data_IF_210338157007
#
_entry.id   IF_210338157007
#
_cell.length_a   1.000
_cell.length_b   1.000
_cell.length_c   1.000
_cell.angle_alpha   90.00
_cell.angle_beta   90.00
_cell.angle_gamma   90.00
#
_symmetry.space_group_name_H-M   'P 1'
#
loop_
_entity.id
_entity.type
_entity.pdbx_description
1 polymer ?
#
# COMPACT_ATOMS: atom_id res chain seq x y z
N UNK A 1 -6.65 -56.69 -45.42
CA UNK A 1 -7.73 -57.57 -45.95
C UNK A 1 -7.43 -58.88 -44.84
N UNK A 2 -9.03 -59.49 -44.25
CA UNK A 2 -9.38 -60.50 -43.29
C UNK A 2 -7.86 -61.42 -42.97
N UNK A 3 -8.15 -62.00 -41.72
CA UNK A 3 -8.53 -62.37 -40.68
C UNK A 3 -8.70 -64.21 -40.99
N UNK A 4 -8.39 -64.57 -39.62
CA UNK A 4 -9.47 -65.56 -39.14
C UNK A 4 -8.49 -66.74 -38.37
N UNK A 5 -8.64 -66.40 -37.36
CA UNK A 5 -9.86 -66.96 -36.10
C UNK A 5 -9.45 -68.64 -35.91
N UNK A 6 -9.00 -69.24 -34.43
CA UNK A 6 -9.33 -70.24 -33.93
C UNK A 6 -9.69 -70.13 -32.40
N UNK A 7 -10.56 -70.54 -31.91
CA UNK A 7 -10.85 -70.76 -29.89
C UNK A 7 -10.24 -71.54 -29.62
N UNK A 8 -10.22 -71.43 -28.14
CA UNK A 8 -9.46 -72.67 -27.02
C UNK A 8 -9.90 -72.47 -26.07
N UNK A 9 -10.79 -73.24 -25.03
CA UNK A 9 -11.49 -73.25 -24.03
C UNK A 9 -10.68 -74.11 -22.76
N UNK A 10 -10.36 -73.50 -21.68
CA UNK A 10 -9.73 -73.81 -20.81
C UNK A 10 -10.09 -73.48 -18.53
N UNK A 11 -11.45 -73.56 -18.58
CA UNK A 11 -12.04 -73.13 -17.55
C UNK A 11 -11.54 -74.15 -16.37
N UNK A 12 -11.27 -73.32 -14.70
CA UNK A 12 -11.32 -73.85 -13.69
C UNK A 12 -9.42 -74.63 -12.90
N UNK A 13 -9.11 -73.80 -12.23
CA UNK A 13 -9.56 -74.54 -10.57
C UNK A 13 -9.92 -72.89 -9.85
N UNK A 14 -10.37 -73.30 -8.75
CA UNK A 14 -11.22 -72.67 -7.51
C UNK A 14 -10.30 -72.47 -6.79
N UNK A 15 -9.34 -71.52 -6.51
CA UNK A 15 -8.98 -71.43 -4.97
C UNK A 15 -9.42 -70.44 -4.01
N UNK A 16 -10.53 -70.39 -3.19
CA UNK A 16 -11.24 -69.83 -2.40
C UNK A 16 -10.47 -69.64 -0.62
N UNK A 17 -10.37 -68.99 -0.15
CA UNK A 17 -9.83 -67.82 0.25
C UNK A 17 -9.07 -67.37 1.56
N UNK A 18 -7.58 -67.58 1.16
CA UNK A 18 -6.95 -66.90 2.27
C UNK A 18 -7.10 -65.32 2.43
N UNK A 19 -8.02 -65.23 3.71
CA UNK A 19 -8.05 -63.49 4.10
C UNK A 19 -7.09 -63.08 4.56
N UNK A 20 -5.99 -62.22 4.00
CA UNK A 20 -5.09 -61.30 4.49
C UNK A 20 -5.48 -60.37 5.63
N UNK A 21 -4.71 -60.51 6.49
CA UNK A 21 -5.50 -59.62 8.07
C UNK A 21 -5.19 -57.53 7.28
N UNK A 22 -6.47 -57.04 7.78
CA UNK A 22 -6.28 -56.09 7.80
C UNK A 22 -4.80 -55.45 8.36
N UNK A 23 -3.99 -54.91 8.02
CA UNK A 23 -2.98 -54.28 7.83
C UNK A 23 -3.65 -52.53 8.82
N UNK A 24 -3.19 -52.04 10.26
CA UNK A 24 -3.35 -51.45 10.46
C UNK A 24 -2.81 -50.25 9.68
N UNK A 25 -2.88 -49.18 9.57
CA UNK A 25 -2.27 -47.98 8.97
C UNK A 25 -1.26 -47.32 9.67
N UNK A 26 -0.13 -47.62 9.61
CA UNK A 26 1.08 -47.13 10.05
C UNK A 26 0.99 -45.62 10.54
N UNK A 27 0.19 -44.77 11.49
CA UNK A 27 0.35 -43.35 11.17
C UNK A 27 2.01 -43.26 12.25
N UNK A 28 2.29 -42.64 11.03
CA UNK A 28 3.49 -41.93 11.28
C UNK A 28 3.46 -40.46 11.74
N UNK A 29 3.46 -40.15 13.09
CA UNK A 29 3.19 -39.17 13.28
C UNK A 29 3.95 -37.82 12.27
N UNK A 30 3.09 -36.95 11.88
CA UNK A 30 3.33 -35.74 11.03
C UNK A 30 4.48 -34.76 11.84
N UNK A 31 6.10 -35.00 11.77
CA UNK A 31 6.93 -33.76 12.01
C UNK A 31 6.78 -32.95 10.68
N UNK A 32 6.50 -31.37 10.87
CA UNK A 32 6.66 -30.86 10.30
C UNK A 32 7.92 -30.66 9.86
N UNK A 33 9.04 -30.63 8.56
CA UNK A 33 10.11 -30.22 8.16
C UNK A 33 10.72 -29.07 8.37
N UNK A 34 10.07 -28.20 9.08
CA UNK A 34 10.11 -26.76 9.28
C UNK A 34 10.16 -26.23 11.34
N UNK A 35 11.37 -26.00 12.08
CA UNK A 35 11.09 -25.39 12.81
C UNK A 35 10.63 -23.94 13.20
N UNK A 36 10.03 -23.41 13.56
CA UNK A 36 9.97 -21.88 13.30
C UNK A 36 10.35 -20.78 13.63
N UNK A 37 11.98 -21.16 13.90
CA UNK A 37 12.98 -20.82 14.49
C UNK A 37 14.07 -20.43 13.21
N UNK A 38 13.38 -21.38 11.91
CA UNK A 38 13.97 -21.72 10.49
C UNK A 38 13.92 -20.90 9.15
N UNK A 39 13.34 -19.70 9.58
CA UNK A 39 13.04 -18.61 8.58
C UNK A 39 14.30 -18.53 7.86
N UNK A 40 14.65 -18.98 6.61
CA UNK A 40 15.45 -18.25 5.70
C UNK A 40 14.99 -16.76 5.49
N UNK A 41 16.05 -15.66 5.63
CA UNK A 41 15.73 -13.97 5.06
C UNK A 41 15.17 -14.24 3.64
N UNK A 42 13.82 -14.12 3.42
CA UNK A 42 13.75 -14.00 2.23
C UNK A 42 13.93 -13.21 1.52
N UNK A 43 14.49 -13.01 0.45
CA UNK A 43 14.92 -11.87 -0.91
C UNK A 43 13.39 -11.09 -1.32
N UNK A 44 13.03 -10.23 -0.76
CA UNK A 44 11.79 -9.46 -1.12
C UNK A 44 11.46 -9.13 -2.58
N UNK A 45 10.89 -10.53 -3.25
CA UNK A 45 10.58 -10.43 -4.84
C UNK A 45 8.95 -10.01 -4.76
N UNK A 46 8.05 -9.00 -5.26
CA UNK A 46 6.99 -9.38 -6.55
C UNK A 46 5.34 -9.77 -6.18
N UNK A 47 5.46 -10.42 -5.52
CA UNK A 47 3.90 -10.61 -5.29
C UNK A 47 3.12 -9.12 -4.74
N UNK A 48 2.23 -8.36 -5.43
CA UNK A 48 1.45 -7.18 -5.10
C UNK A 48 0.83 -7.73 -3.77
N UNK A 49 1.86 -7.25 -2.84
CA UNK A 49 1.27 -7.38 -1.79
C UNK A 49 -0.10 -7.06 -1.18
N UNK A 50 -1.01 -7.75 -1.29
CA UNK A 50 -2.56 -7.39 -0.87
C UNK A 50 -2.96 -6.37 0.56
N UNK A 51 -2.02 -6.61 1.52
CA UNK A 51 -1.82 -5.99 2.71
C UNK A 51 -1.09 -4.79 2.54
N UNK A 52 -0.61 -4.09 1.80
CA UNK A 52 -0.10 -2.88 1.42
C UNK A 52 -1.22 -1.59 1.13
N UNK A 53 -2.43 -2.01 0.54
CA UNK A 53 -3.53 -1.36 -0.05
C UNK A 53 -4.47 -1.24 1.00
N UNK A 54 -4.90 -0.14 2.04
CA UNK A 54 -6.07 0.02 2.77
C UNK A 54 -7.27 -0.46 2.04
N UNK A 55 -8.32 -1.55 2.91
CA UNK A 55 -9.67 -1.90 2.47
C UNK A 55 -10.43 -0.88 2.87
N UNK A 56 -11.20 -1.14 1.64
CA UNK A 56 -12.92 -0.19 2.22
C UNK A 56 -12.49 1.17 1.57
N UNK A 57 -11.02 1.95 1.38
CA UNK A 57 -10.52 3.28 1.35
C UNK A 57 -11.29 3.76 -0.18
N UNK A 58 -10.60 2.75 -1.27
CA UNK A 58 -10.62 2.91 -2.94
C UNK A 58 -12.28 2.05 -3.19
N UNK A 59 -12.63 2.70 -3.82
CA UNK A 59 -13.82 2.39 -4.97
C UNK A 59 -12.50 1.27 -6.38
N UNK A 60 -11.38 2.30 -6.43
CA UNK A 60 -10.78 2.07 -7.95
C UNK A 60 -9.32 1.94 -6.59
N UNK A 61 -8.65 0.98 -6.19
CA UNK A 61 -6.99 1.59 -5.91
C UNK A 61 -6.51 2.40 -6.91
N UNK A 62 -5.15 2.89 -6.45
CA UNK A 62 -4.76 3.79 -7.50
C UNK A 62 -3.78 2.67 -7.85
N UNK A 63 -3.00 3.93 -9.27
CA UNK A 63 -2.46 2.89 -10.25
C UNK A 63 -0.74 2.90 -10.05
N UNK A 64 -0.35 1.95 -9.08
CA UNK A 64 1.35 2.40 -8.60
C UNK A 64 2.72 1.95 -9.62
N UNK A 65 3.31 3.21 -8.98
CA UNK A 65 4.19 3.13 -9.90
C UNK A 65 5.44 2.52 -9.61
N UNK A 66 5.86 0.80 -9.76
CA UNK A 66 6.50 0.09 -9.85
C UNK A 66 6.43 -0.21 -8.54
N UNK A 67 7.46 -0.56 -7.71
CA UNK A 67 7.52 -1.02 -6.30
C UNK A 67 7.52 0.23 -5.52
N UNK A 68 6.86 1.34 -5.79
CA UNK A 68 7.25 2.47 -4.97
C UNK A 68 5.70 2.34 -4.21
N UNK A 69 5.67 3.52 -3.00
CA UNK A 69 4.50 3.91 -2.96
C UNK A 69 3.35 4.98 -3.49
N UNK A 70 4.12 5.45 -4.60
CA UNK A 70 3.22 6.50 -5.25
C UNK A 70 2.61 5.95 -6.42
N UNK A 71 1.16 6.64 -6.14
CA UNK A 71 -0.06 6.19 -7.58
C UNK A 71 -0.57 7.39 -7.84
N UNK A 72 -1.03 7.11 -9.24
CA UNK A 72 -2.34 8.25 -9.88
C UNK A 72 -3.55 7.36 -9.31
N UNK A 73 -4.58 8.49 -9.73
CA UNK A 73 -5.99 8.24 -9.69
C UNK A 73 -6.44 9.12 -10.82
N UNK A 74 -7.93 8.43 -10.79
CA UNK A 74 -8.91 9.65 -11.72
C UNK A 74 -9.80 9.53 -11.16
N UNK A 75 -10.06 11.17 -11.30
CA UNK A 75 -11.54 11.55 -10.20
C UNK A 75 -12.90 11.62 -10.77
N UNK A 76 -13.08 11.38 -12.05
CA UNK A 76 -14.12 11.19 -12.82
C UNK A 76 -14.22 9.78 -13.76
N UNK A 77 -12.97 9.29 -13.41
CA UNK A 77 -13.02 7.54 -13.99
C UNK A 77 -12.74 7.58 -15.95
N UNK A 78 -12.19 9.07 -16.17
CA UNK A 78 -11.52 9.18 -17.09
C UNK A 78 -10.12 10.00 -17.31
N UNK A 79 -9.99 10.76 -16.48
CA UNK A 79 -9.04 11.72 -16.25
C UNK A 79 -8.01 10.87 -15.13
N UNK A 80 -6.75 10.96 -15.16
CA UNK A 80 -5.77 11.12 -13.62
C UNK A 80 -6.12 12.53 -13.63
N UNK A 81 -6.29 12.81 -11.84
CA UNK A 81 -6.06 14.53 -11.67
C UNK A 81 -5.49 14.09 -10.48
N UNK A 82 -5.45 13.09 -10.08
CA UNK A 82 -4.50 12.76 -8.22
C UNK A 82 -3.13 12.19 -8.81
N UNK A 83 -2.19 12.64 -7.72
CA UNK A 83 -1.15 12.14 -7.24
C UNK A 83 -1.02 11.68 -5.88
N UNK A 84 -0.87 10.46 -5.40
CA UNK A 84 -1.06 10.20 -4.15
C UNK A 84 0.81 9.49 -3.62
N UNK A 85 0.89 9.96 -2.69
CA UNK A 85 2.24 9.29 -1.73
C UNK A 85 1.95 8.80 -0.94
N UNK A 86 2.35 7.60 -1.04
CA UNK A 86 1.77 6.72 0.77
C UNK A 86 3.03 6.91 1.59
N UNK A 87 2.40 7.23 3.02
CA UNK A 87 3.59 6.81 4.20
C UNK A 87 3.98 5.58 4.54
N UNK A 88 5.65 5.44 4.59
CA UNK A 88 5.94 3.90 5.10
C UNK A 88 5.61 3.14 6.30
N UNK A 89 4.67 4.30 6.99
CA UNK A 89 4.36 3.74 8.52
C UNK A 89 3.22 2.74 8.62
N UNK A 90 2.11 3.15 7.40
CA UNK A 90 1.25 2.51 7.36
C UNK A 90 0.75 2.06 6.35
N UNK A 91 -0.43 1.23 5.87
CA UNK A 91 -0.85 0.72 4.49
C UNK A 91 -1.36 2.04 3.25
N UNK A 92 -0.92 2.16 2.48
CA UNK A 92 -1.29 2.42 1.18
C UNK A 92 -3.06 3.07 1.07
N UNK A 93 -3.07 4.62 1.18
CA UNK A 93 -4.49 5.25 1.54
C UNK A 93 -4.94 5.32 2.87
N UNK A 94 -4.13 5.14 4.18
CA UNK A 94 -4.35 5.40 5.10
C UNK A 94 -3.84 6.64 5.50
N UNK A 95 -2.48 7.11 5.74
CA UNK A 95 -1.62 8.37 5.73
C UNK A 95 -0.83 8.53 4.39
N UNK A 96 -1.19 9.67 3.51
CA UNK A 96 -0.99 9.74 2.34
C UNK A 96 -0.78 11.58 2.26
N UNK A 97 0.02 11.80 1.16
CA UNK A 97 -0.07 12.88 0.79
C UNK A 97 -0.65 12.81 -0.77
N UNK A 98 -1.64 13.42 -0.98
CA UNK A 98 -2.72 13.72 -2.16
C UNK A 98 -2.31 15.41 -3.19
N UNK A 99 -1.25 15.31 -4.10
CA UNK A 99 -1.72 16.41 -5.12
C UNK A 99 -2.67 16.21 -5.78
N UNK A 100 -3.48 17.27 -6.01
CA UNK A 100 -4.77 17.60 -6.61
C UNK A 100 -4.86 18.54 -7.88
N UNK A 101 -4.29 18.37 -8.86
CA UNK A 101 -4.60 19.08 -10.06
C UNK A 101 -6.12 20.12 -10.11
N UNK A 102 -5.93 21.16 -9.98
CA UNK A 102 -7.02 21.75 -9.90
C UNK A 102 -7.68 22.58 -11.64
N UNK A 103 -6.51 23.66 -11.97
CA UNK A 103 -6.65 23.92 -13.14
C UNK A 103 -5.47 24.05 -13.61
N UNK A 104 -4.94 24.17 -15.24
CA UNK A 104 -3.98 24.25 -15.89
C UNK A 104 -2.62 23.99 -14.76
N UNK A 105 -1.37 23.96 -14.80
CA UNK A 105 -0.44 23.75 -13.96
C UNK A 105 -0.35 24.44 -12.38
N UNK A 106 -1.46 24.34 -11.87
CA UNK A 106 -1.83 24.60 -10.76
C UNK A 106 -2.40 23.67 -9.58
N UNK A 107 -2.04 23.09 -8.57
CA UNK A 107 -1.98 22.29 -7.90
C UNK A 107 -1.95 22.41 -6.24
N UNK A 108 -2.83 21.87 -5.55
CA UNK A 108 -3.15 21.13 -4.41
C UNK A 108 -2.51 20.16 -3.57
N UNK A 109 -1.58 20.71 -2.83
CA UNK A 109 -0.85 19.35 -1.94
C UNK A 109 -1.83 18.82 -0.38
N UNK A 110 -2.60 18.13 0.00
CA UNK A 110 -3.03 18.05 1.03
C UNK A 110 -2.33 16.50 1.60
N UNK A 111 -2.39 16.70 3.17
CA UNK A 111 -1.86 15.35 3.63
C UNK A 111 -2.84 14.94 4.44
N UNK A 112 -3.52 13.74 4.37
CA UNK A 112 -4.89 12.90 4.91
C UNK A 112 -3.51 11.98 5.42
N UNK A 113 -4.96 11.95 6.80
CA UNK A 113 -4.48 11.15 7.99
C UNK A 113 -5.79 10.51 8.17
N UNK A 114 -5.39 8.98 8.48
CA UNK A 114 -6.41 7.57 9.04
C UNK A 114 -7.11 8.53 10.24
N UNK A 115 -6.73 8.86 10.99
CA UNK A 115 -7.43 9.86 11.91
C UNK A 115 -7.51 11.34 11.81
N UNK A 116 -8.79 11.41 11.76
CA UNK A 116 -8.80 13.16 11.74
C UNK A 116 -8.23 13.90 13.35
N UNK A 117 -8.06 14.92 13.29
CA UNK A 117 -7.13 15.78 13.71
C UNK A 117 -8.33 16.58 14.63
N UNK A 118 -8.09 16.53 15.92
CA UNK A 118 -9.01 17.05 17.08
C UNK A 118 -8.88 18.80 16.59
N UNK A 119 -10.18 19.34 16.49
CA UNK A 119 -10.43 20.74 15.80
C UNK A 119 -10.59 21.63 17.02
N UNK A 120 -10.47 20.90 18.44
CA UNK A 120 -10.01 22.16 19.10
C UNK A 120 -8.77 22.05 19.98
N UNK A 121 -7.71 21.36 19.22
CA UNK A 121 -6.44 21.14 19.71
C UNK A 121 -5.32 21.64 18.35
N UNK A 122 -4.70 23.10 18.74
CA UNK A 122 -3.80 23.79 17.81
C UNK A 122 -2.32 22.64 17.67
N UNK A 123 -2.02 22.24 16.42
CA UNK A 123 -1.45 20.88 15.56
C UNK A 123 0.01 22.33 15.25
N UNK A 124 1.17 21.76 15.28
CA UNK A 124 2.27 22.08 14.58
C UNK A 124 2.77 21.01 13.73
N UNK A 125 3.15 21.68 12.22
CA UNK A 125 3.45 21.01 10.82
C UNK A 125 5.14 20.97 11.16
N UNK A 126 5.54 19.85 10.76
CA UNK A 126 7.54 20.23 10.82
C UNK A 126 7.40 19.15 9.11
N UNK A 127 8.10 19.60 8.35
CA UNK A 127 9.31 18.20 7.47
C UNK A 127 10.34 18.83 7.27
N UNK A 128 10.94 17.80 7.39
CA UNK A 128 12.48 17.12 6.85
C UNK A 128 13.09 16.88 5.62
N UNK A 129 13.83 17.17 5.18
CA UNK A 129 14.54 16.81 4.04
C UNK A 129 15.80 17.55 3.73
N UNK A 130 16.82 16.87 3.07
CA UNK A 130 18.11 17.38 2.89
C UNK A 130 18.76 17.89 4.14
N UNK A 131 18.73 17.33 5.44
CA UNK A 131 18.83 17.61 6.27
C UNK A 131 19.01 18.85 7.37
N UNK A 132 17.87 19.67 6.41
CA UNK A 132 16.64 20.90 7.13
C UNK A 132 15.73 20.22 7.64
N UNK A 133 15.05 21.16 8.97
CA UNK A 133 13.86 20.80 8.98
C UNK A 133 13.19 22.11 8.81
N UNK A 134 11.93 22.12 8.74
CA UNK A 134 10.64 23.50 8.31
C UNK A 134 9.58 23.62 8.94
N UNK A 135 9.08 24.30 9.79
CA UNK A 135 7.75 24.63 10.15
C UNK A 135 6.74 24.69 8.99
N UNK A 136 5.72 24.18 8.37
CA UNK A 136 4.95 24.13 7.22
C UNK A 136 3.67 24.94 7.86
N UNK A 137 3.12 26.22 6.93
CA UNK A 137 1.99 26.73 6.95
C UNK A 137 1.18 25.87 6.63
N UNK A 138 -0.39 26.04 6.73
CA UNK A 138 -1.40 25.69 6.15
C UNK A 138 -2.19 26.54 5.73
N UNK A 139 -2.96 25.93 4.71
CA UNK A 139 -3.78 27.01 3.42
C UNK A 139 -5.21 27.04 4.69
N UNK A 140 -6.08 27.70 3.61
CA UNK A 140 -7.56 27.54 4.28
C UNK A 140 -8.33 26.73 4.61
N UNK A 141 -8.52 26.51 5.54
CA UNK A 141 -9.15 25.14 6.16
C UNK A 141 -10.46 24.59 5.33
N UNK A 142 -10.28 23.49 4.28
CA UNK A 142 -11.98 23.01 4.20
C UNK A 142 -12.37 22.66 5.23
N UNK A 143 -13.69 23.06 5.68
CA UNK A 143 -14.71 22.67 6.86
C UNK A 143 -14.99 21.47 6.48
N UNK A 144 -14.89 20.61 4.96
CA UNK A 144 -15.69 19.24 5.02
C UNK A 144 -14.51 18.16 5.06
N UNK A 145 -13.55 18.71 5.45
CA UNK A 145 -12.18 17.53 5.48
C UNK A 145 -11.39 17.92 6.62
N UNK A 146 -11.98 17.02 7.69
CA UNK A 146 -11.45 16.91 8.76
C UNK A 146 -10.39 16.16 9.24
N UNK A 147 -10.20 14.99 8.20
CA UNK A 147 -9.31 13.94 8.06
C UNK A 147 -7.87 14.45 6.65
N UNK A 148 -8.20 15.40 5.92
CA UNK A 148 -7.27 16.36 5.25
C UNK A 148 -6.67 17.77 5.52
N UNK A 149 -5.37 17.85 5.39
CA UNK A 149 -4.83 19.33 5.87
C UNK A 149 -3.97 19.54 4.71
N UNK A 150 -4.55 21.15 4.54
CA UNK A 150 -4.20 21.45 2.71
C UNK A 150 -2.97 22.48 3.87
N UNK A 151 -1.85 21.90 2.82
CA UNK A 151 -0.40 22.86 3.00
C UNK A 151 -0.24 24.56 2.24
N UNK A 152 0.05 25.39 2.64
CA UNK A 152 0.22 26.49 1.71
C UNK A 152 1.28 26.53 0.79
N UNK A 153 0.25 27.16 -0.42
CA UNK A 153 1.06 27.00 -1.53
C UNK A 153 2.72 26.95 -1.66
N UNK A 154 3.21 27.71 -0.89
CA UNK A 154 5.09 28.22 -1.02
C UNK A 154 5.11 26.86 -0.18
N UNK A 155 4.99 26.01 1.09
CA UNK A 155 5.36 24.68 1.50
C UNK A 155 5.30 23.87 0.82
N UNK A 156 3.61 23.80 0.30
CA UNK A 156 3.21 22.89 -0.84
C UNK A 156 4.63 22.38 -2.14
N UNK A 157 5.14 23.69 -2.45
CA UNK A 157 6.06 23.97 -3.74
C UNK A 157 7.53 23.28 -3.32
N UNK A 158 7.51 23.40 -2.31
CA UNK A 158 8.96 23.49 -1.69
C UNK A 158 9.12 22.06 -1.58
N UNK A 159 7.70 21.20 -0.84
CA UNK A 159 8.15 19.71 -0.20
C UNK A 159 7.70 19.29 -1.76
N UNK A 160 6.94 19.15 -2.74
CA UNK A 160 6.62 18.76 -3.90
C UNK A 160 7.88 18.67 -4.60
N UNK A 161 8.57 19.77 -4.91
CA UNK A 161 9.61 20.02 -5.59
C UNK A 161 10.79 18.60 -5.35
N UNK A 162 11.12 18.40 -3.83
CA UNK A 162 12.52 17.96 -3.11
C UNK A 162 11.64 16.51 -3.94
N UNK A 163 10.41 16.32 -3.45
CA UNK A 163 9.86 14.79 -3.76
C UNK A 163 9.76 14.37 -4.99
N UNK A 164 9.60 15.07 -6.36
CA UNK A 164 9.86 15.22 -7.95
C UNK A 164 11.09 14.70 -8.03
N UNK A 165 12.11 14.98 -7.26
CA UNK A 165 13.61 14.77 -7.10
C UNK A 165 14.04 13.23 -6.73
N UNK A 166 13.01 12.91 -6.42
CA UNK A 166 13.06 11.16 -5.68
C UNK A 166 13.41 11.49 -4.18
N UNK A 167 13.58 12.32 -3.38
CA UNK A 167 13.96 12.85 -2.27
C UNK A 167 13.11 11.54 -1.37
N UNK A 168 13.66 11.99 0.17
CA UNK A 168 12.70 11.02 0.89
C UNK A 168 12.91 12.31 2.03
N UNK A 169 11.32 12.55 2.55
CA UNK A 169 10.81 13.87 3.05
C UNK A 169 10.19 13.34 4.39
N UNK A 170 10.31 13.57 5.59
CA UNK A 170 10.03 13.43 6.87
C UNK A 170 9.13 14.38 7.39
N UNK A 171 7.51 13.77 7.27
CA UNK A 171 6.80 15.11 8.05
C UNK A 171 6.45 14.64 9.57
N UNK A 172 6.33 15.77 10.28
CA UNK A 172 6.00 15.36 11.70
C UNK A 172 4.62 16.22 12.14
N UNK A 173 3.85 15.49 12.80
CA UNK A 173 2.56 16.69 13.18
C UNK A 173 2.55 16.26 14.59
N UNK A 174 2.87 17.35 15.10
CA UNK A 174 2.99 17.17 17.10
C UNK A 174 1.55 18.42 17.27
N UNK A 175 0.97 17.89 18.67
CA UNK A 175 0.16 19.12 19.04
C UNK A 175 1.14 19.78 20.05
N UNK A 176 0.22 20.91 20.20
CA UNK A 176 0.82 22.31 20.72
C UNK A 176 0.92 22.45 21.99
N UNK A 177 -0.42 21.58 22.71
CA UNK A 177 -0.57 21.20 24.33
C UNK A 177 -0.68 19.74 24.39
N UNK A 178 0.17 19.48 25.47
CA UNK A 178 -0.08 18.38 25.96
C UNK A 178 -1.68 17.41 26.61
N UNK A 179 -2.49 17.98 26.36
CA UNK A 179 -3.70 17.71 27.40
C UNK A 179 -4.39 16.37 27.07
N UNK A 180 -3.12 15.53 27.72
CA UNK A 180 -3.15 14.20 28.70
C UNK A 180 -4.46 13.17 27.69
N UNK A 181 -4.91 13.03 26.51
CA UNK A 181 -5.62 11.86 25.55
C UNK A 181 -4.49 11.00 24.65
N UNK A 182 -4.43 10.23 24.46
CA UNK A 182 -3.81 8.77 24.03
C UNK A 182 -3.62 9.47 22.30
N UNK A 183 -4.30 10.30 21.86
CA UNK A 183 -4.32 10.80 20.50
C UNK A 183 -3.18 12.08 20.84
N UNK A 184 -2.68 12.73 21.57
CA UNK A 184 -1.63 13.39 22.13
C UNK A 184 0.29 13.32 21.89
N UNK A 185 0.23 12.63 21.15
CA UNK A 185 2.04 12.02 20.75
C UNK A 185 1.80 12.57 18.79
N UNK A 186 3.28 13.24 19.42
CA UNK A 186 3.77 13.60 17.34
C UNK A 186 3.46 11.92 16.65
N UNK A 187 2.82 12.84 15.93
CA UNK A 187 3.24 11.32 14.58
C UNK A 187 3.67 11.58 13.52
N UNK A 188 5.11 10.90 13.43
CA UNK A 188 5.82 11.20 11.95
C UNK A 188 6.14 10.70 10.89
N UNK A 189 5.64 10.88 9.73
CA UNK A 189 5.37 10.36 8.56
C UNK A 189 6.57 10.55 7.69
N UNK A 190 6.76 9.02 6.85
CA UNK A 190 8.04 8.93 5.77
C UNK A 190 7.71 9.45 4.46
N UNK A 191 7.88 9.70 3.88
CA UNK A 191 7.19 9.63 2.23
C UNK A 191 8.42 9.51 1.28
N UNK A 192 8.74 8.92 0.19
CA UNK A 192 9.65 8.77 -0.88
C UNK A 192 9.33 8.95 -2.01
N UNK A 193 9.80 9.88 -2.48
CA UNK A 193 9.83 10.47 -3.82
C UNK A 193 9.99 9.56 -5.10
N UNK A 194 10.88 8.68 -4.90
CA UNK A 194 11.02 7.73 -5.95
C UNK A 194 9.62 7.11 -6.65
N UNK A 195 9.59 7.42 -7.71
CA UNK A 195 7.89 7.71 -8.63
C UNK A 195 7.43 8.80 -8.86
N UNK A 196 7.78 10.07 -8.50
CA UNK A 196 6.75 11.14 -8.07
C UNK A 196 6.97 11.63 -9.50
N UNK A 197 7.97 11.87 -10.09
CA UNK A 197 8.34 12.45 -11.59
C UNK A 197 7.38 12.05 -12.69
N UNK A 198 7.93 10.44 -12.61
CA UNK A 198 7.03 9.48 -13.58
C UNK A 198 5.40 9.76 -13.11
N UNK A 199 4.89 9.70 -11.95
CA UNK A 199 3.24 9.56 -11.69
C UNK A 199 2.92 11.10 -11.75
N UNK A 200 3.85 12.20 -11.73
CA UNK A 200 3.35 13.43 -12.53
C UNK A 200 3.10 13.54 -13.68
N UNK A 201 4.05 12.78 -14.08
CA UNK A 201 3.74 13.15 -16.22
C UNK A 201 2.66 12.42 -16.35
N UNK A 202 1.86 11.39 -15.89
CA UNK A 202 0.70 10.41 -15.93
C UNK A 202 -0.49 10.91 -15.49
N UNK A 203 -0.17 12.47 -14.87
CA UNK A 203 -1.82 13.68 -14.83
C UNK A 203 -2.14 13.95 -15.89
N UNK A 204 -2.54 13.80 -16.55
CA UNK A 204 -3.40 14.19 -17.57
C UNK A 204 -4.10 16.10 -17.30
N UNK A 205 -4.70 15.76 -16.49
CA UNK A 205 -5.22 17.05 -15.93
C UNK A 205 -4.32 18.54 -15.55
N UNK A 206 -2.85 17.55 -15.55
CA UNK A 206 -2.08 18.70 -15.48
C UNK A 206 -0.85 19.23 -16.46
N UNK A 207 -1.30 18.61 -17.31
CA UNK A 207 -0.66 18.94 -18.57
C UNK A 207 -0.80 20.31 -19.30
N UNK A 208 -0.63 21.32 -19.84
CA UNK A 208 -1.14 22.36 -20.30
C UNK A 208 -1.79 22.14 -21.62
#
# INVERSE_FOLDING_TARGET
MAALLLCGTGSARVSKPHRPHASEPVSTPYYPAYRPDDQPEFPLTSEVDQSRVAPGIWDTPPELIGDSRVGVLTDDGVNRGFLFIGAYESRIGEEYLVLRCVAGSEYELRLVLEQPLLRTQAYRFEAAWTGSTRTLELGPADPETADSVLLAKADAAALFGNLLTGQKVQMTVSPLSSSGTMLGKSLTLNFDGAGVAEGWQRIDRCQP
#
